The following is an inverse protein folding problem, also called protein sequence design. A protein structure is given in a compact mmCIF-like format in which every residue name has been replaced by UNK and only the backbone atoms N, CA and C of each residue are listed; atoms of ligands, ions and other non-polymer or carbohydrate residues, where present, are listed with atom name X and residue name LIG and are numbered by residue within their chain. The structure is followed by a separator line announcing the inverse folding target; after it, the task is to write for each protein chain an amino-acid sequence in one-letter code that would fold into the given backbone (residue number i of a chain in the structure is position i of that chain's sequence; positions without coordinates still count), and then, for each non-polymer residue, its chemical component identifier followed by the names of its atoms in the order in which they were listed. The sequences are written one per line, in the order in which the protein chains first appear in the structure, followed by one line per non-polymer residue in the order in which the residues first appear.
data_IF_624451774531
#
_entry.id   IF_624451774531
#
_cell.length_a   1.000
_cell.length_b   1.000
_cell.length_c   1.000
_cell.angle_alpha   90.00
_cell.angle_beta   90.00
_cell.angle_gamma   90.00
#
_symmetry.space_group_name_H-M   'P 1'
#
loop_
_entity.id
_entity.type
_entity.pdbx_description
1 polymer ?
#
# COMPACT_ATOMS: atom_id res chain seq x y z
N UNK A 1 1.45 -17.45 -21.43
CA UNK A 1 1.51 -18.71 -20.18
C UNK A 1 -0.26 -17.96 -20.08
N UNK A 2 -1.34 -18.13 -19.87
CA UNK A 2 -2.66 -17.53 -20.11
C UNK A 2 -2.58 -18.41 -18.19
N UNK A 3 -3.07 -17.06 -17.19
CA UNK A 3 -2.88 -17.21 -16.17
C UNK A 3 -3.74 -18.20 -15.51
N UNK A 4 -3.57 -19.02 -14.60
CA UNK A 4 -3.80 -20.32 -14.10
C UNK A 4 -5.45 -19.79 -13.66
N UNK A 5 -5.72 -18.65 -12.89
CA UNK A 5 -7.03 -18.21 -12.31
C UNK A 5 -7.30 -16.96 -13.00
N UNK A 6 -8.37 -17.06 -13.03
CA UNK A 6 -9.27 -15.69 -13.79
C UNK A 6 -9.89 -14.80 -12.79
N UNK A 7 -8.98 -13.62 -12.06
CA UNK A 7 -9.09 -12.80 -11.34
C UNK A 7 -10.91 -12.71 -11.10
N UNK A 8 -11.31 -12.74 -10.06
CA UNK A 8 -12.80 -12.73 -10.11
C UNK A 8 -12.85 -11.36 -10.12
N UNK A 9 -14.28 -10.63 -9.93
CA UNK A 9 -14.57 -9.23 -10.83
C UNK A 9 -13.97 -8.42 -9.82
N UNK A 10 -13.83 -8.58 -8.25
CA UNK A 10 -13.96 -8.18 -7.21
C UNK A 10 -12.06 -8.68 -6.91
N UNK A 11 -11.17 -9.35 -7.06
CA UNK A 11 -9.91 -8.74 -7.37
C UNK A 11 -9.89 -8.23 -8.64
N UNK A 12 -10.33 -7.88 -9.57
CA UNK A 12 -9.71 -7.02 -10.75
C UNK A 12 -9.93 -6.01 -10.03
N UNK A 13 -11.42 -5.52 -9.65
CA UNK A 13 -11.32 -3.96 -9.65
C UNK A 13 -10.32 -3.89 -8.26
N UNK A 14 -10.19 -4.67 -7.75
CA UNK A 14 -8.84 -4.54 -5.80
C UNK A 14 -7.40 -4.18 -6.71
N UNK A 15 -7.12 -4.93 -7.75
CA UNK A 15 -5.99 -4.78 -8.81
C UNK A 15 -6.03 -3.47 -9.15
N UNK A 16 -7.14 -3.32 -9.87
CA UNK A 16 -7.20 -2.14 -10.43
C UNK A 16 -6.85 -0.76 -9.53
N UNK A 17 -7.38 -0.64 -8.38
CA UNK A 17 -7.19 0.36 -7.89
C UNK A 17 -5.76 0.19 -6.92
N UNK A 18 -4.59 -0.72 -7.42
CA UNK A 18 -2.93 -1.01 -6.79
C UNK A 18 -2.68 -0.41 -8.32
N UNK A 19 -3.30 -0.09 -9.13
CA UNK A 19 -2.75 0.48 -10.24
C UNK A 19 -2.84 2.17 -10.98
N UNK A 20 -3.86 2.39 -9.62
CA UNK A 20 -4.41 3.70 -10.01
C UNK A 20 -3.51 4.96 -9.07
N UNK A 21 -2.25 5.42 -10.02
CA UNK A 21 -1.14 5.91 -8.65
C UNK A 21 -2.17 7.04 -7.58
N UNK A 22 -3.48 7.83 -8.18
CA UNK A 22 -3.92 8.71 -7.28
C UNK A 22 -4.66 8.18 -5.89
N UNK A 23 -5.10 7.18 -6.28
CA UNK A 23 -5.85 5.88 -5.29
C UNK A 23 -5.05 6.10 -3.87
N UNK A 24 -3.85 5.77 -4.82
CA UNK A 24 -2.50 5.04 -4.34
C UNK A 24 -2.01 6.10 -2.98
N UNK A 25 -1.91 7.07 -3.70
CA UNK A 25 -1.60 8.85 -3.41
C UNK A 25 -2.09 8.53 -2.05
N UNK A 26 -3.48 9.28 -2.40
CA UNK A 26 -4.20 9.08 -1.58
C UNK A 26 -4.54 8.23 -0.27
N UNK A 27 -4.28 7.25 -0.35
CA UNK A 27 -3.84 6.51 0.71
C UNK A 27 -3.06 6.44 1.52
N UNK A 28 -1.97 6.62 0.62
CA UNK A 28 -0.75 6.70 1.35
C UNK A 28 -0.96 7.85 2.50
N UNK A 29 -1.58 9.18 1.92
CA UNK A 29 -1.27 10.55 2.63
C UNK A 29 -2.43 10.32 3.82
N UNK A 30 -3.08 9.55 3.63
CA UNK A 30 -4.06 8.90 4.80
C UNK A 30 -3.74 7.77 6.07
N UNK A 31 -3.14 7.34 5.17
CA UNK A 31 -2.05 6.10 6.70
C UNK A 31 -1.11 6.84 7.32
N UNK A 32 -0.28 7.87 6.46
CA UNK A 32 0.93 9.20 6.85
C UNK A 32 0.05 9.56 8.49
N UNK A 33 -1.25 10.35 7.66
CA UNK A 33 -2.06 11.04 8.95
C UNK A 33 -2.64 10.12 10.36
N UNK A 34 -2.92 8.61 9.72
CA UNK A 34 -3.21 7.82 11.30
C UNK A 34 -1.96 7.77 11.82
N UNK A 35 -0.71 8.04 11.54
CA UNK A 35 0.59 7.58 12.43
C UNK A 35 0.83 8.35 13.27
N UNK A 36 0.48 9.88 12.08
CA UNK A 36 1.06 10.66 13.29
C UNK A 36 0.12 11.03 14.19
N UNK A 37 -1.30 10.86 13.95
CA UNK A 37 -2.54 10.91 15.08
C UNK A 37 -2.10 9.79 15.97
N UNK A 38 -2.16 8.69 15.66
CA UNK A 38 -1.60 7.45 16.88
C UNK A 38 -0.34 8.00 17.52
N UNK A 39 0.87 8.40 17.11
CA UNK A 39 1.77 8.64 17.99
C UNK A 39 1.65 10.00 18.71
N UNK A 40 0.80 11.16 18.13
CA UNK A 40 0.45 11.92 19.05
C UNK A 40 -0.64 11.56 20.22
N UNK A 41 -1.82 10.85 20.18
CA UNK A 41 -2.77 10.88 20.86
C UNK A 41 -2.71 9.83 21.79
N UNK A 42 -2.17 8.70 21.20
CA UNK A 42 -2.43 7.38 21.62
C UNK A 42 -3.34 7.04 21.59
N UNK A 43 -3.24 5.05 21.40
CA UNK A 43 -4.68 5.34 20.96
C UNK A 43 -5.76 4.87 22.27
N UNK A 44 -7.32 5.24 21.75
CA UNK A 44 -8.06 4.66 23.03
C UNK A 44 -8.36 3.93 23.58
N UNK A 45 -7.59 3.75 25.29
CA UNK A 45 -7.59 2.40 25.68
C UNK A 45 -8.57 1.08 25.62
N UNK A 46 -9.45 1.70 25.07
CA UNK A 46 -11.09 0.66 25.15
C UNK A 46 -11.04 -0.10 23.40
N UNK A 47 -9.74 0.02 23.21
CA UNK A 47 -9.41 -0.17 21.92
C UNK A 47 -8.89 -2.00 22.19
N UNK A 48 -9.43 -3.00 21.12
CA UNK A 48 -8.55 -4.33 21.40
C UNK A 48 -6.92 -4.56 20.82
N UNK A 49 -7.10 -3.79 20.06
CA UNK A 49 -5.07 -3.28 19.61
C UNK A 49 -4.30 -2.35 20.47
N UNK A 50 -3.16 -3.24 21.06
CA UNK A 50 -2.10 -2.29 21.52
C UNK A 50 -1.39 -1.08 20.54
N UNK A 51 -1.09 -0.31 20.96
CA UNK A 51 -1.03 1.15 20.49
C UNK A 51 0.57 0.71 19.68
N UNK A 52 1.62 -0.02 19.82
CA UNK A 52 2.42 -0.64 19.48
C UNK A 52 2.12 -1.46 18.07
N UNK A 53 1.45 -2.55 18.02
CA UNK A 53 0.78 -3.27 17.15
C UNK A 53 0.33 -2.50 15.69
N UNK A 54 -0.87 -1.30 16.57
CA UNK A 54 -1.09 -0.34 15.28
C UNK A 54 -0.34 0.79 14.32
N UNK A 55 0.67 0.93 15.26
CA UNK A 55 2.15 1.84 14.72
C UNK A 55 2.50 0.85 13.68
N UNK A 56 2.77 -0.28 14.11
CA UNK A 56 3.62 -1.19 13.54
C UNK A 56 2.87 -2.16 12.14
N UNK A 57 1.60 -1.72 12.77
CA UNK A 57 0.67 -2.13 11.11
C UNK A 57 0.19 -1.05 10.20
N UNK A 58 -0.01 0.15 10.70
CA UNK A 58 0.41 1.06 9.55
C UNK A 58 1.64 1.63 8.93
N UNK A 59 2.43 0.91 9.67
CA UNK A 59 3.86 1.55 8.90
C UNK A 59 3.82 0.73 7.83
N UNK A 60 3.45 -0.66 8.31
CA UNK A 60 3.56 -1.73 7.09
C UNK A 60 2.53 -1.66 5.72
N UNK A 61 1.11 -0.75 5.74
CA UNK A 61 0.44 -0.77 5.08
C UNK A 61 0.61 0.94 4.10
N UNK A 62 1.56 1.62 4.71
CA UNK A 62 2.07 3.02 4.46
C UNK A 62 3.21 2.53 3.79
N UNK A 63 4.54 1.72 3.94
CA UNK A 63 5.75 1.28 3.11
C UNK A 63 4.35 0.25 1.93
N UNK A 64 3.75 -0.64 1.74
CA UNK A 64 3.27 -0.73 1.06
C UNK A 64 2.99 -0.18 -0.42
N UNK A 65 2.12 1.37 0.50
CA UNK A 65 1.75 2.26 -0.60
C UNK A 65 2.64 3.02 -1.35
N UNK A 66 3.76 2.96 -0.73
CA UNK A 66 5.39 3.76 -1.20
C UNK A 66 5.77 3.00 -2.32
N UNK A 67 5.92 1.72 -1.98
CA UNK A 67 6.79 0.97 -2.58
C UNK A 67 5.48 0.69 -3.95
N UNK A 68 4.17 0.42 -4.19
CA UNK A 68 3.61 0.77 -5.52
C UNK A 68 3.86 2.44 -6.17
N UNK A 69 3.51 3.42 -5.33
CA UNK A 69 4.36 4.33 -5.91
C UNK A 69 5.98 4.38 -6.47
N UNK A 70 6.72 3.93 -5.96
CA UNK A 70 8.18 4.14 -6.82
C UNK A 70 7.95 2.91 -7.85
N UNK A 71 7.10 2.15 -8.43
CA UNK A 71 6.76 0.93 -9.33
C UNK A 71 6.43 2.07 -10.48
N UNK A 72 4.83 2.68 -9.75
CA UNK A 72 4.81 3.46 -10.96
C UNK A 72 5.66 4.55 -11.47
N UNK A 73 6.41 4.79 -10.66
CA UNK A 73 7.24 6.23 -11.18
C UNK A 73 8.42 5.66 -11.95
N UNK A 74 8.46 4.04 -12.13
CA UNK A 74 9.69 3.88 -12.57
C UNK A 74 10.91 4.01 -12.07
N UNK A 75 11.22 4.17 -10.57
CA UNK A 75 12.42 4.48 -10.13
C UNK A 75 13.26 2.97 -9.27
N UNK A 76 14.57 2.68 -10.23
CA UNK A 76 14.96 1.73 -9.77
C UNK A 76 14.94 0.79 -8.87
N UNK A 77 14.99 0.78 -7.92
CA UNK A 77 14.67 0.55 -6.53
C UNK A 77 13.25 -0.26 -6.14
N UNK A 78 12.49 0.14 -7.29
CA UNK A 78 10.99 -0.79 -7.02
C UNK A 78 11.35 -2.00 -6.86
N UNK A 79 10.29 -2.77 -6.09
CA UNK A 79 10.93 -4.78 -6.42
C UNK A 79 10.16 -5.27 -7.60
N UNK A 80 11.01 -5.89 -8.07
CA UNK A 80 10.99 -6.18 -9.59
C UNK A 80 9.73 -6.88 -9.42
N UNK A 81 8.50 -7.55 -8.76
CA UNK A 81 7.50 -8.05 -9.46
C UNK A 81 6.45 -6.99 -9.72
N UNK A 82 6.80 -5.32 -9.27
CA UNK A 82 6.07 -4.25 -9.34
C UNK A 82 6.11 -3.58 -10.50
N UNK A 83 7.55 -4.12 -11.22
CA UNK A 83 8.13 -3.11 -12.35
C UNK A 83 7.40 -3.74 -13.49
N UNK A 84 6.64 -2.71 -15.10
CA UNK A 84 6.24 -3.77 -15.83
C UNK A 84 6.64 -4.09 -16.83
N UNK A 85 6.08 -5.53 -17.26
CA UNK A 85 6.86 -6.03 -18.49
C UNK A 85 7.06 -5.30 -19.44
N UNK A 86 8.46 -4.66 -19.47
CA UNK A 86 9.11 -3.61 -20.66
C UNK A 86 10.05 -2.83 -20.23
N UNK A 87 10.00 -2.69 -18.55
CA UNK A 87 10.58 -1.46 -18.28
C UNK A 87 12.10 -2.05 -17.62
N UNK A 88 12.69 -2.53 -18.78
CA UNK A 88 14.14 -3.17 -18.75
C UNK A 88 15.19 -2.19 -19.45
N UNK A 89 15.98 -1.46 -18.84
CA UNK A 89 17.37 -0.72 -19.59
C UNK A 89 17.92 -1.32 -20.68
#
# INVERSE_FOLDING_TARGET
MKSIFPLTGFEHDAVLNLRDTDTILHTARMLSALVVEVTAKGLNPSREMAEPDALHWLNLRLQDQLDLLSAHTGQKDAPRYMMQEGARP
#
